data_IF_499248296569
#
_entry.id   IF_499248296569
#
_cell.length_a   1.000
_cell.length_b   1.000
_cell.length_c   1.000
_cell.angle_alpha   90.00
_cell.angle_beta   90.00
_cell.angle_gamma   90.00
#
_symmetry.space_group_name_H-M   'P 1'
#
loop_
_entity.id
_entity.type
_entity.pdbx_description
1 polymer ?
#
# COMPACT_ATOMS: atom_id res chain seq x y z
N UNK A 1 -10.14 -0.32 6.97
CA UNK A 1 -9.76 -0.33 5.41
C UNK A 1 -8.41 -0.50 5.35
N UNK A 2 -7.17 0.90 5.93
CA UNK A 2 -6.36 1.67 6.27
C UNK A 2 -5.25 0.45 6.82
N UNK A 3 -5.81 -0.48 7.38
CA UNK A 3 -4.59 -1.99 8.36
C UNK A 3 -4.63 -2.81 6.81
N UNK A 4 -5.59 -3.16 5.79
CA UNK A 4 -5.42 -4.30 4.54
C UNK A 4 -4.40 -3.44 3.76
N UNK A 5 -4.61 -2.01 3.75
CA UNK A 5 -4.04 -1.32 2.28
C UNK A 5 -2.50 -1.23 3.27
N UNK A 6 -1.90 -0.82 4.45
CA UNK A 6 -0.87 -0.93 4.82
C UNK A 6 0.12 -2.15 4.89
N UNK A 7 -1.04 -3.39 4.65
CA UNK A 7 -0.26 -5.26 4.39
C UNK A 7 -0.06 -4.39 3.29
N UNK A 8 -1.10 -4.33 2.70
CA UNK A 8 -0.92 -4.46 1.01
C UNK A 8 0.74 -3.80 0.79
N UNK A 9 0.66 -2.31 1.22
CA UNK A 9 1.74 -1.87 0.91
C UNK A 9 3.33 -2.30 1.28
N UNK A 10 3.00 -2.71 2.27
CA UNK A 10 4.30 -3.42 2.96
C UNK A 10 4.55 -4.72 2.23
N UNK A 11 3.59 -6.06 1.79
CA UNK A 11 4.49 -6.39 0.64
C UNK A 11 4.57 -6.43 -0.75
N UNK A 12 4.54 -4.91 -1.19
CA UNK A 12 4.97 -4.78 -2.14
C UNK A 12 5.97 -3.37 -2.01
N UNK A 13 6.46 -3.75 -1.00
CA UNK A 13 7.83 -2.90 -0.37
C UNK A 13 7.73 -1.37 -0.51
N UNK A 14 6.46 -0.72 -0.59
CA UNK A 14 6.35 0.60 -0.23
C UNK A 14 6.28 1.26 1.39
N UNK A 15 5.90 -0.04 2.08
CA UNK A 15 6.50 0.34 3.24
C UNK A 15 7.33 -0.49 4.40
N UNK A 16 8.02 -0.55 5.14
CA UNK A 16 9.06 -1.48 5.92
C UNK A 16 8.23 -2.15 7.08
N UNK A 17 7.09 -1.45 7.19
CA UNK A 17 6.42 -2.36 8.51
C UNK A 17 4.76 -1.92 8.26
N UNK A 18 4.15 -2.30 9.39
CA UNK A 18 2.51 -2.26 8.71
C UNK A 18 2.26 -0.42 9.69
N UNK A 19 3.12 -0.49 10.86
CA UNK A 19 2.75 0.88 11.44
C UNK A 19 3.07 2.29 10.50
N UNK A 20 4.01 1.62 9.48
CA UNK A 20 3.96 2.82 8.75
C UNK A 20 3.33 3.05 7.20
N UNK A 21 3.02 1.63 6.88
CA UNK A 21 2.09 1.38 6.16
C UNK A 21 0.62 2.09 6.25
N UNK A 22 -0.16 2.15 7.89
CA UNK A 22 -0.80 2.47 8.51
C UNK A 22 -1.31 4.03 7.67
N UNK A 23 0.34 4.82 8.27
CA UNK A 23 0.79 6.16 8.37
C UNK A 23 0.20 6.51 6.78
N UNK A 24 0.95 5.67 5.83
CA UNK A 24 1.20 6.52 4.37
C UNK A 24 -0.30 6.01 3.68
N UNK A 25 -1.11 5.39 4.57
CA UNK A 25 -2.59 4.57 3.99
C UNK A 25 -3.64 5.69 4.02
N UNK A 26 -3.25 6.72 5.41
CA UNK A 26 -3.83 7.44 5.73
C UNK A 26 -3.68 8.64 5.02
N UNK A 27 -2.38 8.61 4.85
CA UNK A 27 -1.87 9.98 3.93
C UNK A 27 -2.51 10.54 2.58
N UNK A 28 -2.45 9.05 2.15
CA UNK A 28 -2.84 8.69 0.58
C UNK A 28 -4.53 9.08 0.83
N UNK A 29 -5.26 8.72 2.10
CA UNK A 29 -6.71 9.14 1.63
C UNK A 29 -7.08 10.40 1.65
N UNK A 30 -6.06 11.15 2.47
CA UNK A 30 -5.70 12.73 2.04
C UNK A 30 -5.47 12.83 1.11
N UNK A 31 -5.21 12.57 0.46
CA UNK A 31 -3.89 12.75 -0.87
C UNK A 31 -2.78 13.79 -0.65
N UNK A 32 -2.18 13.26 0.57
CA UNK A 32 -1.03 14.00 1.10
C UNK A 32 -0.02 12.95 0.49
N UNK A 33 1.18 13.49 0.32
CA UNK A 33 2.63 12.80 0.09
C UNK A 33 3.69 13.29 1.70
N UNK A 34 3.53 12.28 2.19
CA UNK A 34 4.26 13.05 3.74
C UNK A 34 5.68 12.76 2.89
N UNK A 35 6.88 13.99 3.76
CA UNK A 35 8.03 13.11 3.68
C UNK A 35 9.02 11.76 4.11
N UNK A 36 8.06 11.92 5.33
CA UNK A 36 8.13 9.99 5.34
C UNK A 36 8.02 9.02 4.28
N UNK A 37 7.49 9.61 3.68
CA UNK A 37 6.99 8.86 2.29
C UNK A 37 8.33 8.67 0.81
N UNK A 38 8.52 10.15 0.83
CA UNK A 38 9.61 10.51 0.30
C UNK A 38 11.01 9.65 0.66
N UNK A 39 11.26 9.54 1.97
CA UNK A 39 12.28 9.15 2.01
C UNK A 39 12.45 7.83 1.69
N UNK A 40 11.28 7.23 2.58
CA UNK A 40 11.06 6.02 2.52
C UNK A 40 11.31 5.33 0.62
N UNK A 41 10.34 5.71 -0.22
CA UNK A 41 10.53 5.74 -1.50
C UNK A 41 11.52 6.26 -2.38
N UNK A 42 12.24 7.10 -2.30
CA UNK A 42 13.26 7.65 -2.72
C UNK A 42 14.00 7.34 -3.23
N UNK A 43 14.58 6.47 -2.75
CA UNK A 43 15.63 5.30 -3.08
C UNK A 43 14.84 3.47 -3.43
N UNK A 44 13.70 3.38 -3.71
CA UNK A 44 13.17 2.51 -4.02
C UNK A 44 13.25 2.28 -5.78
N UNK A 45 14.02 1.68 -6.26
CA UNK A 45 14.66 1.29 -7.38
C UNK A 45 13.40 1.21 -8.44
N UNK A 46 11.75 0.51 -7.90
CA UNK A 46 10.69 -0.13 -8.62
C UNK A 46 10.18 1.03 -8.93
N UNK A 47 9.93 2.04 -7.63
CA UNK A 47 9.44 3.17 -7.95
C UNK A 47 9.78 4.57 -9.03
N UNK A 48 11.40 4.51 -9.11
CA UNK A 48 12.36 5.06 -9.76
C UNK A 48 12.17 4.77 -11.12
N UNK A 49 12.47 3.38 -11.54
CA UNK A 49 11.97 2.67 -13.02
C UNK A 49 10.65 3.36 -13.67
N UNK A 50 9.63 3.07 -12.52
CA UNK A 50 8.25 3.74 -12.99
C UNK A 50 8.15 5.07 -13.19
N UNK A 51 8.04 5.79 -11.90
CA UNK A 51 8.55 7.34 -12.35
C UNK A 51 9.11 7.55 -13.55
N UNK A 52 10.51 7.27 -13.93
CA UNK A 52 11.27 7.35 -15.52
C UNK A 52 12.15 8.41 -15.10
N UNK A 53 12.80 8.37 -13.35
CA UNK A 53 13.62 9.72 -13.32
C UNK A 53 13.43 10.17 -11.89
N UNK A 54 14.52 10.62 -11.18
CA UNK A 54 14.24 10.94 -9.49
C UNK A 54 12.93 10.82 -9.05
N UNK A 55 12.38 10.24 -7.77
CA UNK A 55 11.60 10.25 -6.69
C UNK A 55 11.56 11.45 -6.70
N UNK A 56 10.27 12.73 -6.52
CA UNK A 56 9.69 13.83 -6.18
C UNK A 56 8.62 13.23 -5.43
N UNK A 57 8.30 14.57 -4.58
CA UNK A 57 6.86 14.83 -4.32
C UNK A 57 5.87 14.76 -5.10
N UNK A 58 6.49 15.54 -6.36
CA UNK A 58 5.32 16.01 -7.35
C UNK A 58 5.05 14.23 -8.41
N UNK A 59 6.37 14.00 -8.28
CA UNK A 59 5.86 12.44 -9.25
C UNK A 59 5.45 11.42 -7.92
N UNK A 60 5.48 11.35 -6.71
CA UNK A 60 5.71 9.93 -6.03
C UNK A 60 4.11 9.85 -5.30
N UNK A 61 3.53 11.44 -5.38
CA UNK A 61 2.39 11.24 -4.81
C UNK A 61 1.46 11.06 -6.23
N UNK A 62 1.23 11.01 -7.51
CA UNK A 62 0.25 10.49 -8.76
C UNK A 62 0.09 9.23 -8.51
N UNK A 63 2.19 8.41 -8.68
CA UNK A 63 2.33 7.26 -8.70
C UNK A 63 1.93 6.52 -7.06
N UNK A 64 1.82 6.80 -5.90
CA UNK A 64 1.32 6.22 -4.73
C UNK A 64 -0.41 6.18 -4.74
N UNK A 65 -0.35 7.07 -5.37
CA UNK A 65 -2.55 6.99 -5.37
C UNK A 65 -2.91 6.02 -6.39
N UNK A 66 -2.08 6.00 -7.66
CA UNK A 66 -2.65 4.70 -8.28
C UNK A 66 -2.29 3.60 -7.40
N UNK A 67 -1.17 3.16 -6.62
CA UNK A 67 -1.45 2.16 -6.10
C UNK A 67 -2.00 2.26 -4.73
N UNK A 68 -2.47 2.76 -4.40
CA UNK A 68 -3.72 3.17 -3.21
C UNK A 68 -4.74 2.57 -3.80
N UNK A 69 -5.67 3.45 -5.09
CA UNK A 69 -6.54 2.96 -5.60
C UNK A 69 -6.91 1.56 -5.92
N UNK A 70 -5.39 1.12 -6.44
CA UNK A 70 -5.47 -0.66 -7.22
C UNK A 70 -5.60 -1.05 -5.53
N UNK A 71 -4.99 -1.27 -4.15
CA UNK A 71 -5.18 -1.37 -3.28
C UNK A 71 -6.36 -1.80 -2.91
N UNK A 72 -7.28 -0.54 -2.89
CA UNK A 72 -8.62 -0.30 -2.59
C UNK A 72 -9.75 -1.31 -3.34
N UNK A 73 -9.28 -1.60 -4.79
CA UNK A 73 -9.95 -2.18 -5.65
C UNK A 73 -9.98 -3.76 -5.96
N UNK A 74 -8.67 -3.99 -5.37
CA UNK A 74 -8.17 -5.44 -4.74
C UNK A 74 -8.92 -5.88 -3.78
N UNK A 75 -8.36 -5.42 -2.60
CA UNK A 75 -9.12 -5.63 -1.28
C UNK A 75 -10.61 -5.66 -1.44
N UNK A 76 -11.17 -4.72 -1.72
CA UNK A 76 -12.58 -4.68 -1.74
C UNK A 76 -13.22 -6.24 -2.69
N UNK A 77 -12.25 -6.49 -4.12
CA UNK A 77 -12.82 -7.01 -4.58
C UNK A 77 -12.79 -9.02 -4.15
N UNK A 78 -11.21 -9.15 -3.16
CA UNK A 78 -11.25 -10.30 -2.29
C UNK A 78 -11.99 -10.58 -1.34
N UNK A 79 -12.49 -8.88 -0.68
CA UNK A 79 -13.39 -9.13 0.55
C UNK A 79 -14.79 -9.83 -0.19
N UNK A 80 -14.93 -9.58 -1.45
CA UNK A 80 -16.58 -9.98 -1.48
C UNK A 80 -16.58 -11.32 -2.15
N UNK A 81 -14.81 -11.60 -1.98
CA UNK A 81 -14.48 -12.94 -3.22
C UNK A 81 -14.05 -13.97 -2.12
N UNK A 82 -13.82 -14.61 -0.70
CA UNK A 82 -12.78 -14.90 0.11
C UNK A 82 -12.60 -16.47 -0.84
N UNK A 83 -12.67 -17.03 -1.40
CA UNK A 83 -12.64 -18.07 -1.71
C UNK A 83 -11.36 -17.91 -3.30
N UNK A 84 -11.41 -17.11 -3.59
CA UNK A 84 -10.59 -16.10 -4.38
C UNK A 84 -8.55 -17.01 -4.12
N UNK A 85 -8.25 -17.58 -4.66
CA UNK A 85 -6.44 -17.99 -4.06
C UNK A 85 -6.15 -16.62 -3.87
N UNK A 86 -5.56 -15.45 -4.26
CA UNK A 86 -4.99 -14.38 -3.84
C UNK A 86 -5.92 -13.74 -2.50
N UNK A 87 -7.15 -14.19 -2.95
CA UNK A 87 -8.00 -13.18 -1.34
C UNK A 87 -7.67 -14.21 -0.04
N UNK A 88 -7.36 -15.31 -0.49
CA UNK A 88 -7.03 -16.70 1.00
C UNK A 88 -5.28 -15.88 1.15
N UNK A 89 -4.24 -16.13 0.59
CA UNK A 89 -3.01 -15.22 0.31
C UNK A 89 -2.93 -14.07 1.35
N UNK A 90 -3.54 -13.12 0.74
CA UNK A 90 -3.57 -11.91 1.30
C UNK A 90 -4.30 -11.73 2.45
N UNK A 91 -5.35 -12.35 3.04
CA UNK A 91 -5.75 -12.87 4.36
C UNK A 91 -5.06 -13.15 5.20
N UNK A 92 -4.04 -13.98 4.72
CA UNK A 92 -3.37 -15.27 6.12
C UNK A 92 -2.27 -13.99 5.49
N UNK A 93 -1.65 -12.88 5.04
CA UNK A 93 -1.06 -11.87 5.35
C UNK A 93 -1.12 -11.08 6.58
N UNK A 94 -2.68 -10.50 6.11
CA UNK A 94 -3.24 -9.72 7.11
C UNK A 94 -2.81 -10.17 8.42
N UNK A 95 -3.55 -11.75 8.81
CA UNK A 95 -3.30 -12.38 10.12
C UNK A 95 -1.80 -12.80 10.69
N UNK A 96 -0.60 -12.92 10.10
CA UNK A 96 0.63 -13.05 10.15
C UNK A 96 1.16 -11.57 10.85
N UNK A 97 0.58 -10.66 10.16
CA UNK A 97 0.80 -8.95 10.39
C UNK A 97 0.21 -8.67 11.39
N UNK A 98 -0.71 -9.62 12.46
CA UNK A 98 -1.54 -9.27 13.24
C UNK A 98 -3.13 -8.09 13.16
N UNK A 99 -3.15 -8.23 11.98
CA UNK A 99 -4.62 -7.42 11.18
C UNK A 99 -5.76 -8.33 11.14
N UNK A 100 -6.43 -8.03 11.72
CA UNK A 100 -7.79 -8.90 11.94
C UNK A 100 -8.99 -8.37 10.65
N UNK A 101 -9.25 -9.59 10.55
CA UNK A 101 -10.45 -9.15 9.48
C UNK A 101 -11.91 -9.97 9.22
N UNK A 102 -12.49 -8.61 9.85
CA UNK A 102 -13.86 -8.53 10.16
C UNK A 102 -14.87 -9.22 8.82
N UNK A 103 -15.33 -10.51 8.79
CA UNK A 103 -15.80 -10.71 7.93
C UNK A 103 -16.95 -10.92 7.93
#
# INVERSE_FOLDING_TARGET
>A
MEKLIAVWLLKRGYADDVEQGVRFAEALAKNECTEEMLETLGHNIDVFMTVGGPVTAENLLPFMQEKYEMAQKLIKFWSENPKDTNAVFFFNECRKNGVEIEQ
#
